data_IF_434543897173
#
_entry.id   IF_434543897173
#
_cell.length_a   1.000
_cell.length_b   1.000
_cell.length_c   1.000
_cell.angle_alpha   90.00
_cell.angle_beta   90.00
_cell.angle_gamma   90.00
#
_symmetry.space_group_name_H-M   'P 1'
#
loop_
_entity.id
_entity.type
_entity.pdbx_description
1 polymer ?
#
# COMPACT_ATOMS: atom_id res chain seq x y z
N UNK A 1 -20.45 3.14 4.07
CA UNK A 1 -20.38 3.29 5.61
C UNK A 1 -19.23 3.86 5.80
N UNK A 2 -18.50 5.22 6.72
CA UNK A 2 -17.66 5.66 6.99
C UNK A 2 -16.51 4.98 8.05
N UNK A 3 -15.44 5.48 7.70
CA UNK A 3 -14.35 4.55 9.23
C UNK A 3 -15.14 5.78 10.45
N UNK A 4 -15.45 5.10 11.48
CA UNK A 4 -15.75 6.21 12.96
C UNK A 4 -14.16 6.49 13.45
N UNK A 5 -14.14 7.19 13.98
CA UNK A 5 -12.97 7.53 14.96
C UNK A 5 -12.63 6.74 16.09
N UNK A 6 -14.05 5.73 16.15
CA UNK A 6 -13.65 4.84 17.50
C UNK A 6 -12.72 3.30 16.65
N UNK A 7 -13.54 3.24 15.68
CA UNK A 7 -13.09 1.63 15.32
C UNK A 7 -11.63 2.48 14.19
N UNK A 8 -11.47 3.20 13.80
CA UNK A 8 -9.74 3.71 13.91
C UNK A 8 -8.82 3.62 14.69
N UNK A 9 -9.49 4.17 16.20
CA UNK A 9 -7.97 3.59 16.63
C UNK A 9 -8.35 2.35 17.13
N UNK A 10 -9.35 0.94 16.69
CA UNK A 10 -8.79 -0.28 17.33
C UNK A 10 -7.67 -0.79 15.98
N UNK A 11 -7.00 0.01 15.45
CA UNK A 11 -6.21 -0.24 14.70
C UNK A 11 -4.33 -0.53 15.00
N UNK A 12 -3.46 -1.19 14.34
CA UNK A 12 -2.13 -1.70 14.93
C UNK A 12 -1.48 -0.20 14.80
N UNK A 13 -0.30 -0.15 15.39
CA UNK A 13 0.71 0.58 15.02
C UNK A 13 1.70 -0.37 13.99
N UNK A 14 2.62 0.40 13.75
CA UNK A 14 3.51 -0.18 12.31
C UNK A 14 4.22 -1.86 13.49
N UNK A 15 4.89 -1.60 14.54
CA UNK A 15 5.24 -2.29 15.22
C UNK A 15 4.63 -3.46 15.73
N UNK A 16 3.40 -3.83 15.91
CA UNK A 16 1.86 -4.36 15.98
C UNK A 16 2.07 -5.35 14.98
N UNK A 17 1.55 -4.23 13.89
CA UNK A 17 1.16 -5.13 12.49
C UNK A 17 2.59 -5.95 12.08
N UNK A 18 4.01 -5.52 12.51
CA UNK A 18 5.56 -6.32 12.11
C UNK A 18 5.00 -7.66 12.96
N UNK A 19 4.87 -7.41 14.14
CA UNK A 19 4.79 -8.89 15.41
C UNK A 19 3.68 -9.75 14.78
N UNK A 20 2.93 -9.18 14.26
CA UNK A 20 1.43 -10.02 13.65
C UNK A 20 1.56 -11.06 12.55
N UNK A 21 2.96 -10.07 11.63
CA UNK A 21 3.30 -11.14 10.18
C UNK A 21 3.45 -12.54 10.32
N UNK A 22 3.10 -13.31 9.70
CA UNK A 22 3.06 -14.78 9.70
C UNK A 22 3.78 -15.18 8.41
N UNK A 23 3.39 -14.54 7.13
CA UNK A 23 4.08 -14.67 6.13
C UNK A 23 4.50 -13.51 5.44
N UNK A 24 5.65 -13.56 4.77
CA UNK A 24 6.90 -12.77 3.95
C UNK A 24 7.24 -11.60 5.27
N UNK A 25 7.28 -11.93 6.22
CA UNK A 25 7.78 -10.98 7.34
C UNK A 25 8.69 -10.67 7.26
N UNK A 26 9.71 -11.20 6.59
CA UNK A 26 11.68 -10.93 6.50
C UNK A 26 11.44 -10.00 4.85
N UNK A 27 10.88 -10.53 3.82
CA UNK A 27 11.27 -9.83 2.78
C UNK A 27 10.46 -8.25 3.09
N UNK A 28 9.52 -7.90 4.17
CA UNK A 28 8.80 -6.97 4.24
C UNK A 28 9.68 -6.24 4.88
N UNK A 29 10.38 -6.64 6.18
CA UNK A 29 11.31 -5.87 6.95
C UNK A 29 12.67 -5.25 5.67
N UNK A 30 13.16 -6.40 4.96
CA UNK A 30 13.59 -5.75 4.11
C UNK A 30 13.32 -4.79 3.09
N UNK A 31 12.37 -4.59 2.46
CA UNK A 31 11.87 -3.57 1.90
C UNK A 31 11.36 -2.41 2.98
N UNK A 32 11.09 -2.26 3.99
CA UNK A 32 11.28 -1.51 4.83
C UNK A 32 12.08 -1.01 5.47
N UNK A 33 13.61 -1.38 5.19
CA UNK A 33 14.99 -1.05 6.06
C UNK A 33 15.53 -0.59 4.72
N UNK A 34 15.22 -0.88 3.66
CA UNK A 34 15.80 -0.38 2.19
C UNK A 34 15.18 0.71 1.84
N UNK A 35 13.54 1.52 2.11
CA UNK A 35 13.24 2.07 1.93
C UNK A 35 13.52 3.68 2.65
N UNK A 36 14.15 4.62 1.41
CA UNK A 36 14.53 5.92 1.73
C UNK A 36 12.99 6.98 1.54
N UNK A 37 12.32 7.98 1.97
CA UNK A 37 11.89 8.62 1.70
C UNK A 37 12.32 9.65 1.04
N UNK A 38 11.70 10.10 -0.44
CA UNK A 38 11.94 11.37 -1.07
C UNK A 38 12.07 12.69 -0.35
N UNK A 39 12.81 13.46 -0.22
CA UNK A 39 12.99 15.01 0.34
C UNK A 39 11.32 15.57 0.08
N UNK A 40 10.96 15.53 -0.72
CA UNK A 40 10.30 15.81 -1.36
C UNK A 40 8.56 15.41 -1.42
N UNK A 41 8.89 14.08 -0.75
CA UNK A 41 7.51 13.57 -0.23
C UNK A 41 7.37 13.58 1.11
N UNK A 42 8.49 13.56 2.00
CA UNK A 42 8.83 14.06 3.50
C UNK A 42 8.18 15.40 3.79
N UNK A 43 9.02 16.43 2.86
CA UNK A 43 8.08 18.19 3.03
C UNK A 43 6.90 17.90 2.84
N UNK A 44 6.22 17.71 1.91
CA UNK A 44 4.64 17.78 1.79
C UNK A 44 3.84 17.13 3.12
N UNK A 45 4.24 15.91 3.82
CA UNK A 45 4.02 15.46 4.61
C UNK A 45 4.00 16.44 6.12
N UNK A 46 5.43 16.99 5.90
CA UNK A 46 5.85 17.87 6.87
C UNK A 46 5.27 19.35 6.99
N UNK A 47 4.21 19.57 6.08
CA UNK A 47 3.39 20.66 6.41
C UNK A 47 2.80 21.02 7.48
N UNK A 48 3.42 22.11 7.94
CA UNK A 48 2.50 22.52 9.23
C UNK A 48 1.13 22.26 9.58
N UNK A 49 0.42 22.14 10.03
CA UNK A 49 -1.00 22.09 10.19
C UNK A 49 -1.93 20.83 9.36
N UNK A 50 -1.30 20.41 8.28
CA UNK A 50 -1.72 19.21 7.52
C UNK A 50 -1.41 17.99 8.17
N UNK A 51 -2.30 17.73 9.34
CA UNK A 51 -2.65 16.25 10.10
C UNK A 51 -3.59 15.31 8.85
N UNK A 52 -3.35 14.25 8.75
CA UNK A 52 -4.08 13.75 8.28
C UNK A 52 -4.19 12.07 9.17
N UNK A 53 -5.53 11.22 8.72
CA UNK A 53 -5.44 9.75 9.32
C UNK A 53 -5.58 9.01 7.97
N UNK A 54 -4.22 7.63 8.51
CA UNK A 54 -4.13 6.62 7.73
C UNK A 54 -4.74 5.52 7.85
N UNK A 55 -5.65 4.98 7.79
CA UNK A 55 -5.89 3.68 7.94
C UNK A 55 -5.72 2.87 6.66
N UNK A 56 -4.84 1.24 7.08
CA UNK A 56 -4.00 0.98 5.88
C UNK A 56 -4.83 -0.74 6.22
N UNK A 57 -5.39 -1.48 4.96
CA UNK A 57 -5.92 -2.18 4.76
C UNK A 57 -5.14 -3.38 4.18
N UNK A 58 -4.25 -4.33 4.68
CA UNK A 58 -3.41 -5.14 4.33
C UNK A 58 -3.30 -6.85 4.60
N UNK A 59 -2.61 -7.68 3.95
CA UNK A 59 -2.59 -8.85 4.13
C UNK A 59 -1.13 -9.25 3.80
N UNK A 60 -0.62 -10.21 5.26
CA UNK A 60 0.79 -10.42 5.11
C UNK A 60 0.97 -11.59 3.97
N UNK A 61 0.17 -12.45 2.90
CA UNK A 61 0.39 -13.36 2.10
C UNK A 61 0.61 -12.70 0.69
N UNK A 62 -0.26 -11.63 0.68
CA UNK A 62 -0.06 -10.71 -0.79
C UNK A 62 1.40 -9.93 -1.11
N UNK A 63 1.45 -9.68 -2.73
CA UNK A 63 3.09 -9.77 -2.57
C UNK A 63 2.59 -7.92 -3.33
N UNK A 64 2.03 -7.67 -3.22
CA UNK A 64 2.01 -6.20 -3.28
C UNK A 64 1.43 -5.28 -1.96
N UNK A 65 0.95 -6.07 -0.78
CA UNK A 65 0.85 -6.26 0.21
C UNK A 65 2.57 -5.90 0.61
N UNK A 66 3.06 -6.86 0.25
CA UNK A 66 4.84 -6.94 0.92
C UNK A 66 5.36 -6.04 0.17
N UNK A 67 5.49 -4.93 -0.83
CA UNK A 67 6.23 -4.53 -1.71
C UNK A 67 5.60 -3.14 -1.24
N UNK A 68 4.37 -2.55 -1.25
CA UNK A 68 3.84 -1.17 -0.95
C UNK A 68 3.57 -1.02 0.81
N UNK A 69 2.93 -1.82 1.39
CA UNK A 69 3.02 -1.54 2.74
C UNK A 69 4.16 -1.21 3.31
N UNK A 70 5.09 -1.60 3.42
CA UNK A 70 6.76 -1.54 4.02
C UNK A 70 6.59 0.05 3.92
N UNK A 71 6.62 0.36 2.43
CA UNK A 71 7.03 1.55 2.02
C UNK A 71 5.90 3.02 2.64
N UNK A 72 4.90 3.15 2.74
CA UNK A 72 3.92 3.92 3.12
C UNK A 72 3.97 3.82 4.66
N UNK A 73 4.39 2.33 5.32
CA UNK A 73 4.66 2.93 6.27
C UNK A 73 5.56 3.52 6.89
N UNK A 74 7.13 3.04 6.57
CA UNK A 74 8.40 3.93 6.66
C UNK A 74 7.83 5.45 6.63
N UNK A 75 6.80 5.94 5.31
CA UNK A 75 6.78 7.35 5.31
C UNK A 75 5.87 7.90 6.36
N UNK A 76 4.99 6.98 6.80
CA UNK A 76 3.81 7.61 8.53
C UNK A 76 4.72 7.60 9.37
N UNK A 77 6.12 6.58 9.62
CA UNK A 77 7.30 6.40 10.98
C UNK A 77 7.93 7.48 10.65
N UNK A 78 7.72 8.43 9.58
CA UNK A 78 9.17 9.75 9.26
C UNK A 78 8.69 10.92 10.00
N UNK A 79 7.49 10.68 10.14
CA UNK A 79 6.19 11.87 9.87
C UNK A 79 5.28 12.28 11.49
N UNK A 80 5.43 13.37 11.97
CA UNK A 80 3.96 12.98 12.81
C UNK A 80 2.98 13.59 12.60
N UNK A 81 3.16 13.88 11.38
CA UNK A 81 1.52 14.38 10.71
C UNK A 81 0.80 13.46 10.12
N UNK A 82 1.32 12.52 10.11
CA UNK A 82 0.88 11.19 9.68
C UNK A 82 -0.04 10.04 10.98
N UNK A 83 -1.36 10.05 11.33
CA UNK A 83 -2.05 9.05 12.45
C UNK A 83 -2.35 8.18 11.87
N UNK A 84 -1.41 7.38 12.00
CA UNK A 84 -1.36 5.86 11.07
C UNK A 84 -2.46 4.16 11.96
N UNK A 85 -3.08 3.87 11.65
CA UNK A 85 -3.63 2.64 11.43
C UNK A 85 -3.71 1.73 10.83
N UNK A 86 -3.28 0.69 11.17
CA UNK A 86 -3.26 -0.99 10.40
C UNK A 86 -4.23 -1.89 10.54
N UNK A 87 -4.92 -2.55 10.13
CA UNK A 87 -6.14 -3.22 9.88
C UNK A 87 -5.80 -4.49 9.49
N UNK A 88 -5.77 -5.84 9.38
CA UNK A 88 -5.81 -7.51 8.75
C UNK A 88 -6.76 -7.13 8.15
N UNK A 89 -6.95 -7.62 6.83
CA UNK A 89 -7.76 -7.00 5.73
C UNK A 89 -8.67 -8.53 5.56
N UNK A 90 -8.16 -9.36 6.43
CA UNK A 90 -8.92 -10.61 6.30
C UNK A 90 -9.95 -10.47 7.26
N UNK A 91 -9.51 -9.96 8.28
CA UNK A 91 -10.28 -10.02 9.40
C UNK A 91 -11.62 -9.18 9.33
N UNK A 92 -11.22 -7.59 8.59
CA UNK A 92 -11.69 -6.75 8.48
C UNK A 92 -12.34 -6.59 7.07
N UNK A 93 -13.05 -7.61 6.54
CA UNK A 93 -13.64 -7.53 4.82
C UNK A 93 -14.36 -6.39 4.15
N UNK A 94 -15.42 -6.57 5.10
CA UNK A 94 -16.08 -5.98 4.46
C UNK A 94 -16.42 -4.17 4.92
N UNK A 95 -15.19 -3.88 5.71
CA UNK A 95 -15.10 -2.59 5.86
C UNK A 95 -13.95 -2.29 4.79
N UNK A 96 -12.83 -3.57 4.64
CA UNK A 96 -11.93 -2.82 3.60
C UNK A 96 -12.44 -2.61 2.10
N UNK A 97 -13.75 -3.41 1.88
CA UNK A 97 -14.71 -3.53 0.52
C UNK A 97 -15.53 -2.33 0.43
N UNK A 98 -15.70 -1.65 1.57
CA UNK A 98 -16.85 -0.66 1.84
C UNK A 98 -15.93 0.73 1.23
N UNK A 99 -14.36 0.69 0.88
CA UNK A 99 -13.32 1.78 0.25
C UNK A 99 -13.36 1.39 -0.95
N UNK A 100 -13.71 -0.17 -1.68
CA UNK A 100 -13.51 -0.25 -2.40
C UNK A 100 -14.12 0.56 -3.83
N UNK A 101 -13.84 0.00 -5.08
CA UNK A 101 -15.09 0.07 -6.38
C UNK A 101 -15.31 -1.13 -6.03
N UNK A 102 -16.83 -1.95 -6.67
CA UNK A 102 -17.61 -3.21 -6.43
C UNK A 102 -17.16 -3.64 -7.36
N UNK A 103 -16.66 -3.61 -8.10
CA UNK A 103 -15.72 -4.40 -9.65
C UNK A 103 -13.93 -5.11 -8.76
N UNK A 104 -13.83 -3.88 -7.39
CA UNK A 104 -12.25 -4.02 -6.70
C UNK A 104 -12.46 -4.78 -5.24
N UNK A 105 -14.03 -5.93 -5.29
CA UNK A 105 -13.94 -6.33 -4.37
C UNK A 105 -12.74 -7.52 -3.68
N UNK A 106 -12.38 -7.14 -1.67
CA UNK A 106 -11.01 -8.12 -2.07
C UNK A 106 -9.78 -7.95 -2.18
N UNK A 107 -9.72 -7.21 -3.25
CA UNK A 107 -8.21 -6.24 -3.34
C UNK A 107 -7.32 -5.75 -2.01
N UNK A 108 -6.23 -6.01 -2.01
CA UNK A 108 -5.44 -5.77 -0.85
C UNK A 108 -3.78 -5.55 -1.62
N UNK A 109 -2.78 -4.63 -1.02
CA UNK A 109 -3.68 -3.48 -0.04
C UNK A 109 -3.94 -2.15 -0.16
N UNK A 110 -4.73 -1.41 0.57
CA UNK A 110 -5.87 -0.37 0.09
C UNK A 110 -5.25 0.64 1.72
N UNK A 111 -4.91 2.07 1.20
CA UNK A 111 -4.94 3.02 1.96
C UNK A 111 -5.55 3.97 1.67
N UNK A 112 -6.31 4.31 2.80
CA UNK A 112 -7.47 5.28 2.74
C UNK A 112 -7.02 6.38 3.68
N UNK A 113 -6.85 7.25 2.87
CA UNK A 113 -6.45 8.87 3.74
C UNK A 113 -7.82 9.27 3.81
N UNK A 114 -7.74 9.98 5.28
CA UNK A 114 -8.72 10.58 5.94
C UNK A 114 -8.01 12.03 6.34
N UNK A 115 -9.13 12.73 6.75
CA UNK A 115 -9.55 14.52 7.10
C UNK A 115 -9.38 14.18 9.18
N UNK A 116 -8.84 15.10 9.57
CA UNK A 116 -9.17 14.76 11.14
C UNK A 116 -10.91 14.19 11.16
N UNK A 117 -11.72 14.89 10.46
CA UNK A 117 -12.73 14.88 10.71
C UNK A 117 -13.81 13.47 9.96
N UNK A 118 -12.67 12.55 10.05
CA UNK A 118 -12.82 11.08 9.07
C UNK A 118 -13.44 11.52 7.92
N UNK A 119 -12.87 12.39 6.84
CA UNK A 119 -13.57 12.29 5.84
C UNK A 119 -12.27 12.06 4.89
N UNK A 120 -13.14 11.15 3.39
CA UNK A 120 -12.16 10.66 2.92
C UNK A 120 -11.42 11.95 2.37
N UNK A 121 -9.76 11.78 1.84
CA UNK A 121 -9.55 12.62 0.94
C UNK A 121 -9.12 11.78 -0.55
N UNK A 122 -8.21 10.47 0.24
CA UNK A 122 -8.07 10.03 -1.38
C UNK A 122 -7.87 8.32 -0.66
N UNK A 123 -7.86 7.88 -1.92
CA UNK A 123 -7.80 6.22 -1.78
C UNK A 123 -6.59 5.45 -2.47
N UNK A 124 -5.35 5.25 -1.99
CA UNK A 124 -4.55 4.22 -3.03
C UNK A 124 -5.05 2.72 -2.68
N UNK A 125 -4.72 1.80 -4.21
CA UNK A 125 -5.14 0.54 -4.07
C UNK A 125 -3.89 -0.29 -4.85
N UNK A 126 -3.83 -1.07 -3.70
CA UNK A 126 -2.66 -2.13 -4.07
C UNK A 126 -0.98 -1.33 -4.35
N UNK A 127 -0.90 -0.95 -5.61
CA UNK A 127 0.38 -0.46 -5.75
C UNK A 127 0.42 1.13 -6.44
N UNK A 128 1.58 1.56 -6.89
CA UNK A 128 1.31 2.43 -7.93
C UNK A 128 1.06 1.89 -9.28
N UNK A 129 0.29 2.73 -9.84
CA UNK A 129 0.30 2.18 -11.36
C UNK A 129 1.06 2.40 -12.51
N UNK A 130 1.85 3.32 -12.47
CA UNK A 130 3.25 3.39 -12.73
C UNK A 130 4.19 2.04 -12.50
N UNK A 131 4.28 0.71 -11.71
CA UNK A 131 4.45 -0.02 -11.77
C UNK A 131 4.26 -1.35 -12.48
N UNK A 132 2.91 -1.01 -12.72
CA UNK A 132 1.86 -2.40 -13.27
C UNK A 132 2.95 -3.07 -14.36
N UNK A 133 3.37 -2.00 -15.46
CA UNK A 133 4.19 -2.73 -16.67
C UNK A 133 5.70 -3.54 -16.26
N UNK A 134 5.87 -2.62 -14.78
CA UNK A 134 7.17 -3.45 -15.00
C UNK A 134 6.82 -4.83 -13.55
N UNK A 135 5.65 -5.06 -13.24
CA UNK A 135 5.54 -6.09 -12.09
C UNK A 135 5.25 -7.09 -13.42
N UNK A 136 4.22 -6.87 -14.26
CA UNK A 136 3.89 -7.57 -15.33
C UNK A 136 4.89 -8.42 -15.70
N UNK A 137 5.90 -7.37 -16.28
CA UNK A 137 7.60 -8.31 -17.21
C UNK A 137 8.27 -9.16 -16.14
N UNK A 138 8.01 -8.89 -14.67
CA UNK A 138 8.73 -9.90 -13.99
C UNK A 138 7.79 -11.12 -13.77
N UNK A 139 6.67 -10.95 -13.66
CA UNK A 139 5.78 -12.42 -13.56
C UNK A 139 6.34 -12.89 -14.85
N UNK A 140 5.66 -11.98 -15.79
CA UNK A 140 6.10 -13.03 -17.35
C UNK A 140 7.50 -13.84 -17.49
N UNK A 141 8.56 -12.78 -17.21
CA UNK A 141 10.10 -13.50 -17.08
C UNK A 141 9.99 -14.89 -15.67
N UNK A 142 9.49 -14.66 -14.84
CA UNK A 142 9.58 -15.37 -13.96
C UNK A 142 8.75 -16.82 -14.36
N UNK A 143 7.23 -16.88 -14.75
CA UNK A 143 6.70 -17.59 -15.25
C UNK A 143 7.44 -18.72 -16.54
N UNK A 144 8.32 -18.09 -17.05
CA UNK A 144 8.89 -18.62 -18.21
C UNK A 144 10.25 -19.67 -17.42
N UNK A 145 10.77 -18.91 -16.75
CA UNK A 145 11.86 -19.35 -16.09
C UNK A 145 11.93 -21.02 -14.91
N UNK A 146 10.29 -20.71 -14.42
CA UNK A 146 10.17 -21.94 -14.24
C UNK A 146 9.22 -23.03 -14.16
N UNK A 147 8.69 -22.85 -15.84
CA UNK A 147 8.23 -23.32 -16.69
C UNK A 147 8.24 -25.07 -16.73
N UNK A 148 9.52 -25.21 -16.53
CA UNK A 148 10.20 -26.38 -16.50
C UNK A 148 10.19 -27.51 -14.84
N UNK A 149 10.01 -26.69 -13.88
CA UNK A 149 10.10 -26.86 -12.50
C UNK A 149 8.63 -28.18 -11.91
N UNK A 150 8.08 -28.65 -12.94
CA UNK A 150 6.62 -29.21 -12.77
C UNK A 150 6.33 -29.06 -11.33
N UNK A 151 5.80 -30.07 -10.26
CA UNK A 151 5.11 -29.43 -9.13
C UNK A 151 5.74 -28.28 -8.26
N UNK A 152 7.23 -27.86 -8.16
CA UNK A 152 7.67 -27.10 -8.01
C UNK A 152 7.56 -25.86 -8.40
N UNK A 153 7.01 -25.60 -9.39
CA UNK A 153 6.99 -24.18 -9.91
C UNK A 153 6.43 -22.92 -9.48
N UNK A 154 5.18 -23.48 -8.99
CA UNK A 154 5.07 -22.14 -7.78
C UNK A 154 5.42 -21.58 -6.87
N UNK A 155 5.80 -22.74 -5.93
CA UNK A 155 6.79 -22.07 -4.93
C UNK A 155 8.17 -21.47 -5.47
N UNK A 156 8.68 -22.33 -6.42
CA UNK A 156 10.25 -20.94 -7.12
C UNK A 156 9.65 -19.57 -7.63
N UNK A 157 8.39 -20.17 -8.33
CA UNK A 157 7.97 -18.79 -8.38
C UNK A 157 8.10 -18.00 -7.97
N UNK A 158 7.24 -18.06 -6.58
CA UNK A 158 6.83 -16.91 -5.21
C UNK A 158 8.19 -16.67 -4.75
N UNK A 159 9.27 -17.43 -4.81
CA UNK A 159 10.61 -17.09 -3.91
C UNK A 159 11.13 -16.09 -4.82
N UNK A 160 11.08 -16.27 -6.30
CA UNK A 160 11.77 -15.51 -7.23
C UNK A 160 11.55 -13.93 -6.91
N UNK A 161 10.23 -13.80 -7.24
CA UNK A 161 9.37 -12.64 -7.16
C UNK A 161 9.56 -11.76 -5.84
N UNK A 162 9.22 -12.88 -4.68
CA UNK A 162 9.70 -11.89 -3.83
C UNK A 162 11.19 -11.70 -4.01
N UNK A 163 12.19 -12.29 -4.30
CA UNK A 163 13.70 -11.69 -3.77
C UNK A 163 13.98 -10.99 -4.99
N UNK A 164 12.85 -10.45 -6.25
CA UNK A 164 13.07 -9.84 -7.02
C UNK A 164 12.72 -8.29 -7.11
N UNK A 165 11.73 -8.57 -5.63
CA UNK A 165 10.77 -6.91 -5.14
C UNK A 165 11.66 -6.43 -4.05
N UNK A 166 12.12 -7.45 -2.99
CA UNK A 166 13.48 -7.19 -2.04
C UNK A 166 14.47 -6.54 -3.22
N UNK A 167 15.18 -7.15 -4.10
CA UNK A 167 16.30 -6.35 -4.77
C UNK A 167 15.69 -4.60 -5.42
N UNK A 168 14.80 -4.88 -5.76
CA UNK A 168 14.20 -3.15 -6.06
C UNK A 168 13.46 -2.36 -5.13
N UNK A 169 13.50 -3.00 -3.85
CA UNK A 169 12.57 -2.31 -2.82
C UNK A 169 13.11 -0.54 -2.88
N UNK A 170 14.15 -0.69 -3.01
CA UNK A 170 14.90 1.11 -2.79
C UNK A 170 13.95 2.24 -4.26
N UNK A 171 14.10 1.43 -5.48
CA UNK A 171 13.46 2.03 -6.76
C UNK A 171 12.30 2.22 -6.33
N UNK A 172 11.71 1.06 -6.32
CA UNK A 172 10.06 0.73 -6.47
C UNK A 172 9.37 1.43 -5.33
N UNK A 173 9.68 1.49 -3.80
CA UNK A 173 9.11 2.60 -3.06
C UNK A 173 9.17 3.69 -3.50
N UNK A 174 10.19 4.61 -3.74
CA UNK A 174 10.50 5.97 -4.31
C UNK A 174 9.06 6.35 -5.50
N UNK A 175 9.02 5.33 -6.61
CA UNK A 175 7.77 5.40 -7.21
C UNK A 175 6.43 5.30 -6.27
N UNK A 176 6.48 4.42 -5.72
CA UNK A 176 5.28 4.08 -4.67
C UNK A 176 4.85 5.78 -4.04
N UNK A 177 6.18 6.07 -3.41
CA UNK A 177 5.64 7.19 -2.52
C UNK A 177 5.28 8.56 -2.87
N UNK A 178 5.75 8.50 -4.20
CA UNK A 178 5.82 9.90 -5.11
C UNK A 178 4.01 9.63 -5.99
N UNK A 179 3.72 8.70 -6.15
CA UNK A 179 2.64 8.24 -6.81
C UNK A 179 1.62 8.64 -5.51
N UNK A 180 1.58 8.03 -4.23
CA UNK A 180 0.81 8.09 -3.22
C UNK A 180 0.48 9.66 -2.51
N UNK A 181 1.79 10.25 -2.55
CA UNK A 181 2.13 12.23 -2.26
C UNK A 181 0.66 12.54 -3.50
N UNK A 182 1.08 12.37 -5.16
CA UNK A 182 -0.05 13.30 -5.49
C UNK A 182 -1.01 12.78 -5.42
N UNK A 183 -1.46 11.76 -5.62
CA UNK A 183 -3.00 11.06 -5.24
C UNK A 183 -3.77 12.22 -3.90
N UNK A 184 -2.60 12.13 -2.98
CA UNK A 184 -3.14 12.72 -1.31
C UNK A 184 -3.25 14.35 -1.55
N UNK A 185 -1.84 14.84 -2.57
CA UNK A 185 -2.10 16.14 -2.88
C UNK A 185 -3.03 16.48 -3.66
N UNK A 186 -3.42 15.81 -4.58
CA UNK A 186 -4.70 15.79 -5.54
C UNK A 186 -6.23 15.89 -4.48
N UNK A 187 -5.91 14.90 -3.95
CA UNK A 187 -7.61 15.02 -3.10
C UNK A 187 -7.66 16.34 -1.93
N UNK A 188 -6.00 16.51 -1.40
CA UNK A 188 -6.24 17.84 -0.09
C UNK A 188 -7.02 19.12 -1.03
N UNK A 189 -6.65 19.30 -2.50
CA UNK A 189 -7.56 20.70 -3.72
C UNK A 189 -8.53 20.23 -3.71
N UNK A 190 -9.11 19.04 -3.39
CA UNK A 190 -10.82 19.01 -4.60
C UNK A 190 -11.56 19.71 -3.51
N UNK A 191 -12.43 19.81 -4.07
CA UNK A 191 -13.86 20.20 -3.29
C UNK A 191 -14.27 19.06 -2.47
N UNK A 192 -15.12 19.35 -0.69
CA UNK A 192 -15.07 17.75 -0.28
C UNK A 192 -16.55 16.90 -1.17
N UNK A 193 -16.98 17.52 -2.06
CA UNK A 193 -18.53 16.92 -2.67
C UNK A 193 -17.54 15.99 -4.13
N UNK A 194 -16.31 16.28 -4.29
CA UNK A 194 -15.37 15.66 -5.45
C UNK A 194 -14.62 14.88 -4.49
N UNK A 195 -14.62 14.18 -3.13
CA UNK A 195 -13.24 13.52 -2.54
C UNK A 195 -14.44 12.41 -2.61
N UNK A 196 -13.50 10.83 -1.98
CA UNK A 196 -12.11 10.85 -2.32
C UNK A 196 -11.53 10.93 -4.05
N UNK A 197 -10.39 11.42 -3.97
CA UNK A 197 -9.82 10.81 -5.38
C UNK A 197 -8.95 9.64 -5.64
N UNK A 198 -8.96 8.68 -6.30
CA UNK A 198 -8.43 7.03 -6.44
C UNK A 198 -7.18 7.24 -7.20
N UNK A 199 -6.01 6.66 -6.58
CA UNK A 199 -5.03 6.13 -6.95
C UNK A 199 -4.35 4.44 -6.52
N UNK A 200 -3.52 4.65 -7.13
CA UNK A 200 -2.93 2.74 -7.06
C UNK A 200 -3.17 2.21 -8.57
N UNK A 201 -3.22 1.04 -8.40
CA UNK A 201 -3.19 0.29 -9.79
C UNK A 201 -5.02 0.49 -10.51
N UNK A 202 -5.04 0.70 -11.43
CA UNK A 202 -6.32 1.24 -12.20
C UNK A 202 -6.97 -0.81 -12.77
N UNK A 203 -8.17 -0.57 -12.53
CA UNK A 203 -9.28 -1.79 -13.16
C UNK A 203 -10.27 -1.66 -13.62
N UNK A 204 -11.03 -2.46 -14.89
CA UNK A 204 -9.69 -2.66 -15.41
C UNK A 204 -8.34 -2.42 -16.18
N UNK A 205 -7.56 -2.90 -16.44
CA UNK A 205 -6.37 -2.14 -17.22
C UNK A 205 -6.64 -1.41 -18.26
N UNK A 206 -5.69 -0.26 -18.48
CA UNK A 206 -5.82 0.71 -19.40
C UNK A 206 -5.29 0.06 -20.74
N UNK A 207 -5.85 -0.16 -21.84
CA UNK A 207 -5.94 -0.77 -22.72
C UNK A 207 -4.78 -0.28 -24.01
#
# INVERSE_FOLDING_TARGET
>A
MGLSNTKFSEGMNTSQYVDSIKVNKQPFLDIYSATQVPEIVQDFFDTPGQTINLAVFTSDWCGDAMSTTPAILKLADSTNNINLEIFNRDDELELANSFLPENRAGTTPIFVVLDTDMRQISRFIETANSLVPRIDAMDEQISREVSGEGDNARAAGRGKRTAFRVSHAGEWSNIILEEFKNIVSEGLQLPLDQRPTQGGTKWPPES
#
